data_IF_747792916379
#
_entry.id   IF_747792916379
#
_cell.length_a   1.000
_cell.length_b   1.000
_cell.length_c   1.000
_cell.angle_alpha   90.00
_cell.angle_beta   90.00
_cell.angle_gamma   90.00
#
_symmetry.space_group_name_H-M   'P 1'
#
loop_
_entity.id
_entity.type
_entity.pdbx_description
1 polymer ?
#
# COMPACT_ATOMS: atom_id res chain seq x y z
N UNK A 1 -10.49 2.03 -78.06
CA UNK A 1 -11.54 1.78 -77.89
C UNK A 1 -11.63 0.17 -77.70
N UNK A 2 -11.99 -0.13 -76.11
CA UNK A 2 -12.93 0.52 -74.91
C UNK A 2 -12.77 -0.49 -73.93
N UNK A 3 -12.58 -0.93 -72.95
CA UNK A 3 -13.44 -1.37 -71.32
C UNK A 3 -13.66 -2.16 -71.33
N UNK A 4 -13.43 -2.66 -70.44
CA UNK A 4 -13.99 -3.10 -69.06
C UNK A 4 -13.58 -3.90 -67.88
N UNK A 5 -13.38 -3.97 -67.14
CA UNK A 5 -13.58 -4.60 -65.34
C UNK A 5 -13.12 -6.02 -65.10
N UNK A 6 -12.11 -5.48 -64.29
CA UNK A 6 -11.96 -6.32 -62.97
C UNK A 6 -12.65 -7.63 -62.51
N UNK A 7 -11.69 -8.25 -61.91
CA UNK A 7 -11.75 -8.62 -60.54
C UNK A 7 -10.44 -9.67 -60.23
N UNK A 8 -9.90 -8.48 -59.55
CA UNK A 8 -9.26 -9.08 -58.29
C UNK A 8 -10.02 -9.56 -57.07
N UNK A 9 -10.35 -10.66 -56.72
CA UNK A 9 -11.22 -10.73 -55.89
C UNK A 9 -9.82 -11.08 -54.51
N UNK A 10 -9.91 -10.08 -53.53
CA UNK A 10 -9.01 -9.80 -52.45
C UNK A 10 -9.41 -10.83 -51.26
N UNK A 11 -9.34 -11.87 -50.78
CA UNK A 11 -9.97 -12.17 -50.08
C UNK A 11 -9.13 -11.74 -48.21
N UNK A 12 -9.82 -10.73 -48.48
CA UNK A 12 -9.22 -9.70 -47.01
C UNK A 12 -9.88 -10.68 -45.58
N UNK A 13 -8.40 -11.80 -44.95
CA UNK A 13 -9.07 -12.58 -43.90
C UNK A 13 -9.03 -11.54 -42.58
N UNK A 14 -10.14 -10.94 -42.25
CA UNK A 14 -10.02 -9.93 -40.99
C UNK A 14 -10.04 -11.09 -40.00
N UNK A 15 -8.67 -11.38 -39.56
CA UNK A 15 -8.53 -11.98 -38.17
C UNK A 15 -8.73 -10.96 -37.45
N UNK A 16 -10.22 -10.79 -36.89
CA UNK A 16 -10.48 -9.96 -35.51
C UNK A 16 -9.95 -10.92 -34.75
N UNK A 17 -8.54 -10.66 -34.32
CA UNK A 17 -7.96 -10.23 -32.72
C UNK A 17 -8.55 -9.71 -31.98
N UNK A 18 -9.34 -11.02 -31.15
CA UNK A 18 -10.15 -10.00 -30.25
C UNK A 18 -8.81 -9.46 -29.34
N UNK A 19 -7.92 -9.09 -29.32
CA UNK A 19 -6.88 -8.55 -28.04
C UNK A 19 -8.42 -8.48 -27.09
N UNK A 20 -8.66 -9.19 -25.93
CA UNK A 20 -8.93 -8.77 -24.76
C UNK A 20 -7.71 -8.08 -23.96
N UNK A 21 -7.36 -6.64 -24.40
CA UNK A 21 -6.42 -5.96 -23.67
C UNK A 21 -6.82 -6.29 -22.40
N UNK A 22 -6.20 -7.13 -21.67
CA UNK A 22 -6.51 -7.06 -19.99
C UNK A 22 -6.63 -5.93 -19.04
N UNK A 23 -7.34 -4.71 -19.56
CA UNK A 23 -7.17 -3.73 -18.69
C UNK A 23 -7.14 -4.11 -17.12
N UNK A 24 -5.60 -3.77 -17.13
CA UNK A 24 -5.51 -3.87 -15.29
C UNK A 24 -6.97 -3.71 -14.55
N UNK A 25 -7.65 -4.10 -13.81
CA UNK A 25 -8.76 -3.72 -13.42
C UNK A 25 -8.53 -3.04 -12.35
N UNK A 26 -9.29 -1.50 -12.76
CA UNK A 26 -9.26 -1.05 -11.24
C UNK A 26 -9.76 -1.39 -10.34
N UNK A 27 -9.25 -0.19 -9.31
CA UNK A 27 -9.39 -0.69 -7.42
C UNK A 27 -10.95 -1.03 -7.74
N UNK A 28 -11.52 -2.45 -6.97
CA UNK A 28 -12.72 -3.11 -7.24
C UNK A 28 -14.11 -1.68 -6.61
N UNK A 29 -14.65 -1.76 -7.49
CA UNK A 29 -15.63 -0.48 -6.89
C UNK A 29 -16.07 0.10 -5.89
N UNK A 30 -16.77 -1.63 -5.34
CA UNK A 30 -17.16 -1.48 -3.85
C UNK A 30 -15.43 -1.48 -2.95
N UNK A 31 -14.96 -1.59 -3.25
CA UNK A 31 -13.81 -0.89 -2.49
C UNK A 31 -13.80 0.41 -1.92
N UNK A 32 -13.88 0.75 -3.26
CA UNK A 32 -13.59 2.23 -3.05
C UNK A 32 -14.56 3.15 -2.16
N UNK A 33 -16.29 2.25 -1.90
CA UNK A 33 -16.93 2.99 -0.41
C UNK A 33 -16.43 2.53 0.79
N UNK A 34 -15.88 1.95 1.29
CA UNK A 34 -14.78 1.58 2.41
C UNK A 34 -13.31 2.16 2.45
N UNK A 35 -12.69 2.69 1.26
CA UNK A 35 -11.56 3.42 1.05
C UNK A 35 -11.85 4.69 1.75
N UNK A 36 -11.87 4.82 3.12
CA UNK A 36 -12.48 6.53 3.46
C UNK A 36 -11.31 6.62 4.41
N UNK A 37 -11.03 7.88 4.86
CA UNK A 37 -10.25 8.24 5.80
C UNK A 37 -11.41 8.40 7.70
N UNK A 38 -11.94 6.99 7.70
CA UNK A 38 -12.62 7.06 8.72
C UNK A 38 -12.85 5.30 9.36
N UNK A 39 -12.50 5.54 10.40
CA UNK A 39 -12.28 3.90 10.81
C UNK A 39 -13.45 3.31 11.54
N UNK A 40 -14.86 3.80 11.13
CA UNK A 40 -15.62 3.55 11.23
C UNK A 40 -16.32 2.38 10.11
N UNK A 41 -15.98 3.09 8.93
CA UNK A 41 -15.99 2.79 7.54
C UNK A 41 -15.14 2.01 6.79
N UNK A 42 -13.91 1.90 7.22
CA UNK A 42 -12.96 1.80 6.91
C UNK A 42 -11.78 0.48 7.84
N UNK A 43 -12.56 -0.57 7.63
CA UNK A 43 -12.12 -1.91 8.64
C UNK A 43 -10.42 -1.64 8.89
N UNK A 44 -9.28 -1.77 7.77
CA UNK A 44 -7.99 -2.13 7.67
C UNK A 44 -7.41 -0.54 8.80
N UNK A 45 -8.08 0.26 8.43
CA UNK A 45 -7.93 1.98 9.12
C UNK A 45 -8.07 1.33 10.92
N UNK A 46 -8.99 0.99 10.79
CA UNK A 46 -9.83 0.82 12.38
C UNK A 46 -8.30 -0.70 12.71
N UNK A 47 -8.11 -1.36 12.18
CA UNK A 47 -7.04 -2.47 12.39
C UNK A 47 -5.81 -1.89 12.37
N UNK A 48 -5.65 -0.97 11.88
CA UNK A 48 -4.18 -0.78 11.58
C UNK A 48 -4.02 0.57 13.04
N UNK A 49 -4.68 0.88 13.68
CA UNK A 49 -5.29 1.76 14.81
C UNK A 49 -4.72 0.78 16.41
N UNK A 50 -5.03 -0.40 16.38
CA UNK A 50 -4.84 -1.21 17.47
C UNK A 50 -3.71 -1.60 18.21
N UNK A 51 -3.61 -0.94 18.94
CA UNK A 51 -1.69 -1.05 19.13
C UNK A 51 -1.45 -3.19 19.67
N UNK A 52 -0.36 -2.77 19.68
CA UNK A 52 -0.06 -3.86 20.06
C UNK A 52 0.45 -4.41 21.40
N UNK A 53 0.34 -5.44 22.24
CA UNK A 53 0.72 -5.36 23.49
C UNK A 53 2.19 -5.16 23.88
N UNK A 54 3.19 -5.36 22.98
CA UNK A 54 4.66 -5.01 23.26
C UNK A 54 5.04 -3.76 22.67
N UNK A 55 5.55 -2.84 23.17
CA UNK A 55 6.34 -1.47 22.69
C UNK A 55 6.74 -0.93 21.67
N UNK A 56 7.87 -2.28 21.67
CA UNK A 56 9.14 -2.42 20.78
C UNK A 56 8.30 -2.95 19.38
N UNK A 57 7.21 -4.16 19.27
CA UNK A 57 6.97 -4.31 17.95
C UNK A 57 5.67 -3.17 17.67
N UNK A 58 4.85 -2.62 18.30
CA UNK A 58 4.40 -1.20 18.06
C UNK A 58 5.21 -0.44 17.25
N UNK A 59 6.06 0.07 17.85
CA UNK A 59 6.82 0.59 17.20
C UNK A 59 7.41 0.11 15.93
N UNK A 60 7.89 -0.68 15.83
CA UNK A 60 8.24 -1.71 14.66
C UNK A 60 6.87 -1.88 13.28
N UNK A 61 5.45 -1.74 13.98
CA UNK A 61 4.12 -1.86 13.69
C UNK A 61 4.12 -0.48 13.16
N UNK A 62 4.15 0.44 13.34
CA UNK A 62 4.27 1.97 13.04
C UNK A 62 5.10 2.30 12.27
N UNK A 63 6.18 2.03 12.34
CA UNK A 63 7.71 2.18 11.50
C UNK A 63 7.15 1.48 10.02
N UNK A 64 6.68 0.31 10.18
CA UNK A 64 6.41 -0.66 8.68
C UNK A 64 5.12 0.44 8.42
N UNK A 65 4.35 0.40 8.51
CA UNK A 65 2.98 1.32 8.15
C UNK A 65 3.48 2.52 7.28
N UNK A 66 4.18 3.00 8.02
CA UNK A 66 4.67 4.43 7.79
C UNK A 66 5.83 4.59 6.27
N UNK A 67 6.69 3.10 6.15
CA UNK A 67 7.19 2.43 5.29
C UNK A 67 5.93 2.09 4.02
N UNK A 68 5.60 1.44 4.30
CA UNK A 68 4.48 1.29 3.21
C UNK A 68 3.51 1.92 2.66
N UNK A 69 3.07 2.99 3.73
CA UNK A 69 2.56 4.29 3.48
C UNK A 69 3.29 5.21 2.03
N UNK A 70 4.56 5.50 2.48
CA UNK A 70 5.02 6.19 1.67
C UNK A 70 6.17 5.97 0.48
N UNK A 71 6.62 4.80 0.73
CA UNK A 71 6.98 3.52 -0.76
C UNK A 71 6.27 3.41 -1.59
N UNK A 72 4.71 3.04 -1.29
CA UNK A 72 3.70 2.68 -1.84
C UNK A 72 2.08 3.14 -2.16
N UNK A 73 1.89 4.09 -1.80
CA UNK A 73 0.69 4.73 -1.92
C UNK A 73 0.99 6.30 -2.83
N UNK A 74 0.30 6.24 -3.98
CA UNK A 74 0.72 7.86 -4.76
C UNK A 74 0.62 8.71 -4.36
N UNK A 75 1.87 9.51 -4.17
CA UNK A 75 2.02 10.85 -4.19
C UNK A 75 2.39 10.98 -2.32
N UNK A 76 2.44 10.06 -1.64
CA UNK A 76 2.59 9.89 -0.56
C UNK A 76 4.04 10.05 -0.53
N UNK A 77 4.52 10.60 0.90
CA UNK A 77 5.78 10.52 1.01
C UNK A 77 6.49 10.88 2.66
N UNK A 78 7.50 9.90 3.11
CA UNK A 78 7.97 10.38 4.40
C UNK A 78 8.57 11.51 4.87
N UNK A 79 7.57 12.25 6.08
CA UNK A 79 8.75 13.41 6.72
C UNK A 79 9.56 12.65 7.11
N UNK A 80 10.43 12.87 6.66
CA UNK A 80 12.39 12.69 7.53
C UNK A 80 12.81 12.91 8.43
N UNK A 81 12.20 14.23 9.16
CA UNK A 81 12.11 14.85 10.88
C UNK A 81 11.40 14.63 11.55
N UNK A 82 10.07 14.04 10.75
CA UNK A 82 9.12 13.16 12.05
C UNK A 82 9.65 12.00 11.99
N UNK A 83 10.00 11.53 11.33
CA UNK A 83 10.31 9.92 10.83
C UNK A 83 11.41 10.10 12.20
N UNK A 84 12.76 10.82 11.91
CA UNK A 84 13.79 10.40 12.92
C UNK A 84 13.36 11.12 14.39
N UNK A 85 12.65 11.85 14.51
CA UNK A 85 12.05 12.45 16.09
C UNK A 85 11.05 11.29 16.44
N UNK A 86 10.20 10.71 15.28
CA UNK A 86 9.45 9.42 16.09
C UNK A 86 10.30 7.90 16.60
N UNK A 87 11.53 7.91 15.88
CA UNK A 87 12.09 6.44 16.09
C UNK A 87 12.95 7.20 17.35
N UNK A 88 13.68 8.46 17.55
CA UNK A 88 13.98 8.63 19.19
C UNK A 88 13.34 9.03 20.02
N UNK A 89 11.89 9.09 19.80
CA UNK A 89 11.05 9.05 20.84
C UNK A 89 10.97 7.37 21.72
N UNK A 90 10.38 6.82 20.27
CA UNK A 90 10.21 5.59 20.51
C UNK A 90 11.38 4.58 20.98
N UNK A 91 12.19 5.09 21.12
CA UNK A 91 13.54 4.34 21.71
C UNK A 91 14.19 3.38 21.07
N UNK A 92 13.80 3.42 19.07
CA UNK A 92 14.58 2.29 18.53
C UNK A 92 15.61 2.05 18.15
N UNK A 93 16.76 3.18 18.26
CA UNK A 93 17.85 2.77 18.35
C UNK A 93 18.38 1.88 19.58
N UNK A 94 17.68 1.62 20.73
CA UNK A 94 17.74 0.81 22.14
C UNK A 94 17.41 -0.85 21.53
N UNK A 95 16.40 -1.15 20.65
CA UNK A 95 15.99 -2.18 20.85
C UNK A 95 17.29 -3.19 20.21
N UNK A 96 17.45 -4.17 20.94
CA UNK A 96 18.72 -5.45 20.58
C UNK A 96 18.62 -6.42 20.90
N UNK A 97 18.60 -7.39 20.42
CA UNK A 97 19.00 -8.85 20.67
C UNK A 97 17.86 -9.97 20.89
N UNK A 98 17.17 -10.25 21.66
CA UNK A 98 16.21 -10.84 22.10
C UNK A 98 15.01 -10.01 22.05
N UNK A 99 14.82 -8.63 22.25
CA UNK A 99 13.62 -7.33 22.43
C UNK A 99 13.40 -7.36 21.39
N UNK A 100 14.47 -7.24 20.12
CA UNK A 100 14.41 -7.15 18.86
C UNK A 100 13.89 -7.68 17.95
N UNK A 101 14.10 -9.57 18.11
CA UNK A 101 13.48 -10.48 17.79
C UNK A 101 12.30 -10.81 17.56
N UNK A 102 11.69 -10.35 19.21
CA UNK A 102 10.73 -10.77 19.71
C UNK A 102 9.48 -10.01 19.00
N UNK A 103 9.95 -8.75 19.00
CA UNK A 103 9.25 -7.51 18.60
C UNK A 103 9.28 -7.44 16.98
N UNK A 104 10.06 -8.02 16.44
CA UNK A 104 9.95 -8.04 14.87
C UNK A 104 9.35 -9.59 14.40
N UNK A 105 9.04 -9.98 15.56
CA UNK A 105 8.20 -11.43 15.40
C UNK A 105 6.67 -10.87 15.38
N UNK A 106 6.25 -10.17 16.08
CA UNK A 106 5.24 -9.68 16.43
C UNK A 106 4.40 -9.01 15.55
N UNK A 107 5.46 -8.08 15.11
CA UNK A 107 4.70 -6.90 14.29
C UNK A 107 4.86 -7.64 12.51
N UNK A 108 5.60 -8.63 12.43
CA UNK A 108 5.58 -9.37 11.34
C UNK A 108 4.50 -10.21 11.12
N UNK A 109 3.68 -10.73 12.45
CA UNK A 109 2.44 -11.52 12.59
C UNK A 109 1.66 -10.81 12.52
N UNK A 110 1.58 -9.57 12.63
CA UNK A 110 0.29 -8.40 12.45
C UNK A 110 0.11 -8.13 10.38
N UNK A 111 1.51 -8.32 9.97
CA UNK A 111 1.49 -7.76 8.71
C UNK A 111 1.35 -9.28 7.75
N UNK A 112 1.16 -10.20 8.51
CA UNK A 112 1.27 -11.74 7.78
C UNK A 112 0.08 -11.99 6.63
N UNK A 113 -1.32 -11.05 7.03
CA UNK A 113 -2.04 -10.87 5.87
C UNK A 113 -2.39 -9.71 5.34
N UNK A 114 -1.36 -8.98 5.40
CA UNK A 114 -1.57 -7.42 4.39
C UNK A 114 -1.00 -7.43 3.22
N UNK A 115 -2.36 -7.33 2.23
CA UNK A 115 -2.58 -7.81 0.94
C UNK A 115 -2.86 -6.20 0.33
N UNK A 116 -2.89 -6.16 -0.67
CA UNK A 116 -3.54 -4.98 -1.62
C UNK A 116 -4.48 -4.16 -1.56
N UNK A 117 -5.67 -5.12 -1.28
CA UNK A 117 -6.37 -4.47 -0.34
C UNK A 117 -6.21 -3.74 0.90
N UNK A 118 -5.91 -4.26 1.46
CA UNK A 118 -5.08 -3.48 3.30
C UNK A 118 -4.35 -2.49 2.75
N UNK A 119 -3.46 -2.54 1.67
CA UNK A 119 -2.90 -1.65 1.05
C UNK A 119 -3.61 -0.16 0.62
N UNK A 120 -4.82 -0.69 -0.41
CA UNK A 120 -6.13 0.33 -1.04
C UNK A 120 -6.15 0.81 0.44
N UNK A 121 -6.73 0.63 1.10
CA UNK A 121 -7.80 0.96 2.36
C UNK A 121 -6.44 1.94 3.22
N UNK A 122 -5.39 1.37 3.10
CA UNK A 122 -4.45 2.24 4.56
C UNK A 122 -3.82 3.54 3.40
N UNK A 123 -4.17 3.45 2.10
CA UNK A 123 -3.90 4.58 1.10
C UNK A 123 -4.60 6.13 1.57
N UNK A 124 -6.01 5.49 1.60
CA UNK A 124 -7.60 6.01 1.52
C UNK A 124 -7.42 6.54 3.03
N UNK A 125 -6.44 6.26 3.89
CA UNK A 125 -6.79 6.57 5.43
C UNK A 125 -5.93 6.74 5.82
N UNK A 126 -4.39 7.30 5.23
CA UNK A 126 -2.82 7.57 5.72
C UNK A 126 -2.96 9.22 6.64
N UNK A 127 -4.17 10.03 6.18
CA UNK A 127 -4.12 11.24 6.78
C UNK A 127 -4.62 11.11 8.08
N UNK A 128 -5.33 10.60 8.38
CA UNK A 128 -6.08 10.04 9.64
C UNK A 128 -5.18 9.37 10.53
N UNK A 129 -3.92 8.51 10.00
CA UNK A 129 -3.01 8.19 10.79
C UNK A 129 -1.68 8.76 10.78
N UNK A 130 -1.68 9.31 9.63
CA UNK A 130 -0.14 10.35 9.79
C UNK A 130 -0.52 11.81 9.14
N UNK A 131 -1.34 12.39 9.14
CA UNK A 131 -1.27 13.41 8.63
C UNK A 131 -1.29 14.71 9.78
N UNK A 132 -1.73 15.50 9.77
CA UNK A 132 -1.53 16.63 10.69
C UNK A 132 -2.08 16.38 11.69
N UNK A 133 -3.10 16.12 12.20
CA UNK A 133 -3.65 15.31 13.12
C UNK A 133 -3.58 13.82 13.31
N UNK A 134 -2.74 12.94 12.60
CA UNK A 134 -2.51 11.52 12.79
C UNK A 134 -2.47 11.08 14.12
N UNK A 135 -3.29 10.19 14.07
CA UNK A 135 -3.92 9.16 15.14
C UNK A 135 -2.57 8.22 15.85
N UNK A 136 -1.62 7.73 15.15
CA UNK A 136 -0.35 7.01 15.43
C UNK A 136 0.77 8.35 15.49
N UNK A 137 1.27 8.85 14.07
CA UNK A 137 2.15 9.70 14.69
C UNK A 137 2.02 10.91 13.55
N UNK A 138 1.54 12.01 14.32
CA UNK A 138 0.87 13.40 13.06
C UNK A 138 2.74 14.03 12.58
N UNK A 139 1.71 14.09 11.03
CA UNK A 139 2.64 14.56 10.40
C UNK A 139 4.17 13.31 10.26
N UNK A 140 3.93 12.11 10.16
CA UNK A 140 4.82 11.23 9.85
C UNK A 140 4.73 11.03 7.99
N UNK A 141 3.80 10.95 7.51
CA UNK A 141 3.56 10.74 6.28
C UNK A 141 2.47 11.99 5.41
N UNK A 142 3.52 12.48 4.94
CA UNK A 142 2.83 13.51 4.00
C UNK A 142 1.57 12.62 3.17
N UNK A 143 0.37 13.04 3.15
CA UNK A 143 -0.76 12.43 2.65
C UNK A 143 -0.50 12.48 1.10
N UNK A 144 -0.71 11.47 0.24
CA UNK A 144 -0.67 11.35 -1.32
C UNK A 144 -2.30 11.44 -1.37
N UNK A 145 -2.49 10.57 -2.67
CA UNK A 145 -3.77 10.62 -3.86
C UNK A 145 -5.27 9.68 -2.90
N UNK A 146 -4.38 9.08 -1.82
CA UNK A 146 -5.74 8.16 -1.30
C UNK A 146 -5.43 6.82 -1.88
N UNK A 147 -4.26 6.34 -2.95
CA UNK A 147 -4.66 4.99 -3.72
C UNK A 147 -3.38 4.50 -3.60
N UNK A 148 -2.98 3.27 -4.05
CA UNK A 148 -1.56 2.87 -4.64
C UNK A 148 -0.98 3.16 -5.43
N UNK A 149 0.21 2.68 -5.68
CA UNK A 149 1.17 3.25 -6.69
C UNK A 149 0.85 2.15 -7.96
N UNK A 150 1.07 0.64 -7.15
CA UNK A 150 0.74 -0.26 -8.50
C UNK A 150 -0.90 -0.28 -8.54
N UNK A 151 -0.95 -1.15 -9.53
CA UNK A 151 -2.61 -1.48 -10.13
C UNK A 151 -2.71 -2.93 -9.32
N UNK A 152 -4.32 -3.05 -9.22
CA UNK A 152 -4.51 -4.30 -8.85
C UNK A 152 -4.11 -5.44 -9.65
N UNK A 153 -3.62 -6.93 -8.70
CA UNK A 153 -4.03 -7.69 -9.61
C UNK A 153 -4.78 -9.39 -8.94
N UNK A 154 -5.66 -9.59 -9.41
CA UNK A 154 -6.62 -10.18 -8.98
C UNK A 154 -5.80 -11.50 -8.71
N UNK A 155 -4.81 -12.12 -9.63
CA UNK A 155 -4.28 -13.38 -9.77
C UNK A 155 -2.89 -13.21 -8.41
N UNK A 156 -2.73 -12.34 -8.23
CA UNK A 156 -1.58 -12.19 -7.45
C UNK A 156 -1.99 -11.19 -6.58
N UNK A 157 -2.40 -11.27 -5.41
CA UNK A 157 -3.09 -10.54 -4.35
C UNK A 157 -1.75 -9.92 -3.43
N UNK A 158 -0.18 -10.53 -3.56
CA UNK A 158 1.19 -10.59 -2.49
C UNK A 158 1.59 -8.97 -3.12
N UNK A 159 1.59 -8.54 -2.35
CA UNK A 159 2.90 -7.33 -1.64
C UNK A 159 4.05 -7.57 -1.35
N UNK A 160 5.38 -6.80 -1.63
CA UNK A 160 6.45 -6.89 -1.25
C UNK A 160 6.29 -5.82 -0.02
N UNK A 161 6.27 -6.56 1.08
CA UNK A 161 6.13 -4.98 1.75
C UNK A 161 8.18 -4.67 2.05
N UNK A 162 8.13 -3.73 2.29
CA UNK A 162 9.52 -3.10 3.23
C UNK A 162 9.92 -3.68 4.55
N UNK A 163 11.13 -3.38 3.73
CA UNK A 163 12.03 -4.68 5.33
C UNK A 163 11.84 -3.73 6.49
N UNK A 164 12.25 -4.02 7.64
CA UNK A 164 12.66 -3.23 8.70
C UNK A 164 14.22 -3.38 8.94
N UNK A 165 14.90 -2.65 8.76
CA UNK A 165 16.63 -2.70 9.13
C UNK A 165 16.60 -2.93 10.58
N UNK A 166 17.42 -3.70 10.96
CA UNK A 166 17.94 -3.21 12.08
C UNK A 166 18.66 -1.96 12.53
N UNK A 167 18.73 -1.52 13.38
CA UNK A 167 19.18 -0.29 14.43
C UNK A 167 20.36 0.26 13.91
N UNK A 168 21.22 -1.41 14.34
CA UNK A 168 23.05 -1.43 14.25
C UNK A 168 23.61 -2.50 13.02
N UNK A 169 22.58 -3.01 12.53
CA UNK A 169 22.91 -3.78 11.51
C UNK A 169 22.73 -3.75 9.41
#
# INVERSE_FOLDING_TARGET
MDRIFKSLILLVVISASSADGAVAEEIPAYWRKTMTNNPKTNFYLAEALKPLPNKDAETLKVLRLSLIAGNLCLDAAIDRRAGEAFLQRAGYGRIRGKAWDEAAFLANDWFKYFNYRSLAHLCAGIDYIFGREGKLVPNLVKPGKGEPKGTYDPQNPYLRLPHLRKPNG
#
